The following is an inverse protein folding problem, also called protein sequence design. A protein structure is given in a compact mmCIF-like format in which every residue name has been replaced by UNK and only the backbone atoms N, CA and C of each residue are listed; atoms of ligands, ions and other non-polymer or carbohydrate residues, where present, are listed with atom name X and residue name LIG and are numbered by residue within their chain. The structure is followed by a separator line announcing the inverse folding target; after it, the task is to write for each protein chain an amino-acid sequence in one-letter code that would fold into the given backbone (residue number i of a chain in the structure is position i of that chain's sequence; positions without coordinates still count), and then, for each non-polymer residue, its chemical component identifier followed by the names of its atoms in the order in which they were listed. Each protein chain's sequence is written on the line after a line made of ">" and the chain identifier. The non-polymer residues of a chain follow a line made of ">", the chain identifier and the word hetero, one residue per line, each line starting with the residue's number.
data_IF_713857746882
#
_entry.id   IF_713857746882
#
_cell.length_a   1.000
_cell.length_b   1.000
_cell.length_c   1.000
_cell.angle_alpha   90.00
_cell.angle_beta   90.00
_cell.angle_gamma   90.00
#
_symmetry.space_group_name_H-M   'P 1'
#
loop_
_entity.id
_entity.type
_entity.pdbx_description
1 polymer ?
#
# COMPACT_ATOMS: atom_id res chain seq x y z
N UNK A 1 -3.89 -11.74 34.94
CA UNK A 1 -3.63 -12.52 33.64
C UNK A 1 -4.27 -13.23 32.91
N UNK A 2 -5.02 -14.27 33.49
CA UNK A 2 -6.18 -15.97 33.69
C UNK A 2 -7.21 -14.59 32.18
N UNK A 3 -7.52 -13.60 33.07
CA UNK A 3 -8.47 -12.65 32.31
C UNK A 3 -8.58 -12.51 30.74
N UNK A 4 -7.66 -12.05 30.01
CA UNK A 4 -7.65 -11.89 28.55
C UNK A 4 -7.89 -13.16 27.80
N UNK A 5 -7.09 -14.20 28.18
CA UNK A 5 -7.23 -15.31 27.46
C UNK A 5 -8.69 -16.31 27.73
N UNK A 6 -9.44 -16.36 28.63
CA UNK A 6 -10.55 -16.44 28.81
C UNK A 6 -11.50 -15.35 27.51
N UNK A 7 -11.27 -14.20 27.87
CA UNK A 7 -12.23 -13.27 26.56
C UNK A 7 -11.60 -13.93 25.28
N UNK A 8 -10.28 -14.30 24.89
CA UNK A 8 -10.53 -14.87 23.40
C UNK A 8 -10.41 -16.04 23.18
N UNK A 9 -10.86 -17.00 24.10
CA UNK A 9 -11.20 -17.76 24.26
C UNK A 9 -12.87 -18.26 23.59
N UNK A 10 -13.46 -16.92 24.41
CA UNK A 10 -15.09 -16.63 24.17
C UNK A 10 -14.94 -16.02 23.29
N UNK A 11 -14.45 -14.83 22.46
CA UNK A 11 -14.37 -14.43 20.66
C UNK A 11 -14.04 -15.41 20.15
N UNK A 12 -13.26 -16.68 19.61
CA UNK A 12 -12.96 -17.63 19.23
C UNK A 12 -14.43 -18.79 18.94
N UNK A 13 -15.55 -18.95 20.32
CA UNK A 13 -16.44 -19.76 20.10
C UNK A 13 -17.57 -18.86 19.64
N UNK A 14 -17.45 -17.65 19.95
CA UNK A 14 -18.36 -16.95 18.53
C UNK A 14 -18.28 -16.64 17.34
N UNK A 15 -17.07 -17.27 16.65
CA UNK A 15 -16.94 -17.22 15.24
C UNK A 15 -15.98 -16.19 15.32
N UNK A 16 -15.44 -15.61 16.14
CA UNK A 16 -13.97 -14.66 15.80
C UNK A 16 -12.92 -14.85 15.76
N UNK A 17 -12.19 -14.31 14.93
CA UNK A 17 -10.74 -14.68 14.74
C UNK A 17 -9.90 -13.82 15.35
N UNK A 18 -9.47 -13.91 16.88
CA UNK A 18 -8.70 -13.72 17.37
C UNK A 18 -6.89 -13.81 16.95
N UNK A 19 -6.56 -12.73 17.66
CA UNK A 19 -5.28 -12.46 17.43
C UNK A 19 -4.39 -11.71 19.05
N UNK A 20 -3.15 -12.41 19.27
CA UNK A 20 -2.23 -11.98 20.21
C UNK A 20 -1.66 -10.67 19.60
N UNK A 21 -1.58 -9.68 19.89
CA UNK A 21 -0.83 -8.36 19.52
C UNK A 21 0.56 -7.82 20.82
N UNK A 22 1.81 -7.74 20.52
CA UNK A 22 2.32 -7.32 21.28
C UNK A 22 2.21 -5.93 22.52
N UNK A 23 2.14 -6.15 23.61
CA UNK A 23 1.79 -4.71 24.33
C UNK A 23 2.74 -3.48 24.12
N UNK A 24 3.85 -3.85 23.64
CA UNK A 24 5.08 -2.72 22.74
C UNK A 24 4.39 -1.88 21.64
N UNK A 25 4.98 -2.79 20.20
CA UNK A 25 5.01 -2.26 18.89
C UNK A 25 3.72 -2.38 18.66
N UNK A 26 2.19 -3.18 18.88
CA UNK A 26 1.16 -2.87 19.03
C UNK A 26 1.26 -3.68 17.17
N UNK A 27 2.27 -4.83 17.25
CA UNK A 27 2.55 -5.72 16.07
C UNK A 27 1.63 -6.96 16.27
N UNK A 28 1.30 -7.46 15.43
CA UNK A 28 0.88 -8.90 15.70
C UNK A 28 2.06 -10.15 15.94
N UNK A 29 1.66 -10.91 17.28
CA UNK A 29 2.56 -11.84 17.68
C UNK A 29 2.68 -13.80 16.95
N UNK A 30 2.00 -13.48 16.16
CA UNK A 30 1.79 -14.83 14.68
C UNK A 30 1.59 -14.19 13.19
N UNK A 31 2.09 -14.89 12.10
CA UNK A 31 1.77 -14.23 10.86
C UNK A 31 0.17 -14.74 11.23
N UNK A 32 -0.77 -14.21 10.47
CA UNK A 32 -2.21 -14.48 10.13
C UNK A 32 -2.77 -13.94 9.00
N UNK A 33 -2.02 -12.88 7.75
CA UNK A 33 -2.72 -12.67 6.74
C UNK A 33 -2.60 -14.00 5.47
N UNK A 34 -3.99 -14.40 5.18
CA UNK A 34 -4.22 -15.20 4.47
C UNK A 34 -4.34 -17.02 4.98
N UNK A 35 -4.53 -16.43 6.45
CA UNK A 35 -4.69 -17.45 7.20
C UNK A 35 -5.89 -18.14 8.08
N UNK A 36 -5.89 -19.09 8.12
CA UNK A 36 -7.45 -19.42 8.86
C UNK A 36 -7.15 -18.76 10.95
N UNK A 37 -8.26 -18.89 11.45
CA UNK A 37 -8.53 -18.97 12.62
C UNK A 37 -7.65 -19.37 13.47
N UNK A 38 -7.02 -19.16 14.96
CA UNK A 38 -6.49 -19.81 15.78
C UNK A 38 -7.48 -21.13 16.24
N UNK A 39 -6.87 -22.17 16.58
CA UNK A 39 -7.60 -22.90 17.42
C UNK A 39 -7.79 -22.39 18.81
N UNK A 40 -8.70 -23.35 19.44
CA UNK A 40 -8.20 -23.15 21.61
C UNK A 40 -6.92 -23.28 21.77
N UNK A 41 -6.32 -24.13 21.08
CA UNK A 41 -5.02 -25.24 21.85
C UNK A 41 -3.63 -23.96 21.25
N UNK A 42 -4.09 -23.57 20.16
CA UNK A 42 -3.01 -22.16 19.57
C UNK A 42 -3.71 -20.81 20.52
N UNK A 43 -4.44 -20.67 20.58
CA UNK A 43 -4.88 -19.74 21.45
C UNK A 43 -4.35 -19.60 22.87
N UNK A 44 -4.32 -20.93 23.77
CA UNK A 44 -3.98 -21.51 25.02
C UNK A 44 -2.11 -21.39 24.77
N UNK A 45 -1.74 -21.91 24.06
CA UNK A 45 -0.25 -22.10 23.71
C UNK A 45 0.50 -20.54 23.55
N UNK A 46 0.09 -19.62 22.56
CA UNK A 46 0.39 -18.22 22.25
C UNK A 46 0.11 -17.53 23.38
N UNK A 47 -1.02 -17.27 24.17
CA UNK A 47 -0.58 -16.61 25.70
C UNK A 47 0.09 -16.96 26.65
N UNK A 48 0.39 -18.48 27.01
CA UNK A 48 1.40 -19.02 27.68
C UNK A 48 2.68 -18.66 27.78
N UNK A 49 3.19 -18.58 26.61
CA UNK A 49 4.08 -17.76 25.89
C UNK A 49 4.05 -16.37 25.94
N UNK A 50 3.21 -15.32 25.91
CA UNK A 50 2.69 -14.46 25.99
C UNK A 50 1.88 -13.62 26.66
N UNK A 51 2.11 -13.66 28.78
CA UNK A 51 0.95 -13.71 28.89
C UNK A 51 0.29 -12.35 29.08
N UNK A 52 1.53 -11.19 28.40
CA UNK A 52 0.99 -9.67 28.36
C UNK A 52 0.34 -9.40 26.92
N UNK A 53 0.63 -10.48 26.01
CA UNK A 53 -0.03 -10.27 24.80
C UNK A 53 -1.49 -9.17 24.96
N UNK A 54 -1.92 -8.42 24.41
CA UNK A 54 -3.57 -7.96 24.13
C UNK A 54 -4.32 -8.74 23.27
N UNK A 55 -5.15 -8.17 23.26
CA UNK A 55 -6.27 -9.20 22.57
C UNK A 55 -6.92 -7.80 20.81
N UNK A 56 -6.72 -9.00 19.87
CA UNK A 56 -7.42 -8.12 18.54
C UNK A 56 -8.37 -9.40 18.01
N UNK A 57 -9.32 -8.38 17.29
CA UNK A 57 -9.91 -9.19 16.33
C UNK A 57 -9.81 -9.35 15.17
N UNK A 58 -9.84 -9.99 13.87
CA UNK A 58 -10.14 -9.31 12.89
C UNK A 58 -11.21 -9.03 12.12
N UNK A 59 -11.16 -8.37 11.46
CA UNK A 59 -12.31 -7.56 10.52
C UNK A 59 -12.65 -8.67 9.46
N UNK A 60 -13.17 -9.77 9.88
CA UNK A 60 -13.81 -10.77 8.60
C UNK A 60 -14.91 -10.92 8.85
N UNK A 61 -15.66 -11.03 9.62
CA UNK A 61 -17.39 -11.48 10.03
C UNK A 61 -17.83 -10.01 10.59
N UNK A 62 -17.11 -8.69 10.48
CA UNK A 62 -17.59 -7.49 10.97
C UNK A 62 -16.87 -6.85 10.24
N UNK A 63 -16.96 -5.54 10.32
CA UNK A 63 -16.17 -4.28 9.57
C UNK A 63 -16.12 -3.17 11.11
N UNK A 64 -15.29 -2.11 10.85
CA UNK A 64 -15.17 -1.11 11.75
C UNK A 64 -15.17 0.48 10.89
N UNK A 65 -16.05 1.69 11.63
CA UNK A 65 -15.52 2.60 11.88
C UNK A 65 -14.88 3.10 12.66
N UNK A 66 -13.74 3.49 12.27
CA UNK A 66 -12.28 3.89 13.37
C UNK A 66 -12.63 5.52 13.34
N UNK A 67 -13.18 6.00 14.69
CA UNK A 67 -12.72 7.36 14.45
C UNK A 67 -11.79 7.89 15.33
N UNK A 68 -10.51 8.49 14.88
CA UNK A 68 -9.72 9.08 16.00
C UNK A 68 -9.50 10.39 15.87
N UNK A 69 -9.24 11.28 16.98
CA UNK A 69 -9.07 12.72 17.21
C UNK A 69 -7.52 13.01 16.93
N UNK A 70 -7.22 13.86 16.20
CA UNK A 70 -5.93 14.33 16.27
C UNK A 70 -5.54 15.81 16.31
N UNK A 71 -4.73 15.91 17.55
CA UNK A 71 -4.54 17.02 18.01
C UNK A 71 -4.02 18.22 16.91
N UNK A 72 -3.52 17.52 15.88
CA UNK A 72 -3.15 18.60 14.94
C UNK A 72 -3.74 18.16 13.76
N UNK A 73 -4.60 17.65 13.65
CA UNK A 73 -4.95 17.20 12.35
C UNK A 73 -6.33 16.70 12.03
N UNK A 74 -6.73 16.22 11.53
CA UNK A 74 -8.38 16.18 11.20
C UNK A 74 -9.54 15.45 12.72
N UNK A 75 -10.33 16.16 12.98
CA UNK A 75 -11.09 15.71 13.54
C UNK A 75 -12.20 14.61 13.14
N UNK A 76 -12.23 13.40 13.56
CA UNK A 76 -12.85 12.12 13.20
C UNK A 76 -14.53 12.34 13.47
N UNK A 77 -14.60 12.75 15.09
CA UNK A 77 -15.72 13.46 15.67
C UNK A 77 -16.53 14.30 14.55
N UNK A 78 -16.09 14.98 14.56
CA UNK A 78 -16.38 16.72 13.66
C UNK A 78 -17.12 16.11 12.76
N UNK A 79 -16.18 15.12 11.87
CA UNK A 79 -16.48 14.48 10.25
C UNK A 79 -17.58 13.53 10.40
N UNK A 80 -17.58 12.67 11.23
CA UNK A 80 -19.30 12.06 11.86
C UNK A 80 -19.94 13.00 11.47
N UNK A 81 -19.83 13.81 12.81
CA UNK A 81 -21.38 14.86 12.65
C UNK A 81 -21.64 15.17 12.12
N UNK A 82 -21.01 16.36 11.33
CA UNK A 82 -21.32 16.19 10.03
C UNK A 82 -21.82 15.54 8.82
N UNK A 83 -21.30 14.67 8.63
CA UNK A 83 -21.88 13.46 8.15
C UNK A 83 -22.89 13.09 8.49
N UNK A 84 -23.14 12.56 9.25
CA UNK A 84 -24.81 11.92 9.81
C UNK A 84 -25.74 13.52 9.79
N UNK A 85 -25.48 14.77 10.25
CA UNK A 85 -26.31 15.52 9.88
C UNK A 85 -26.51 15.70 8.27
N UNK A 86 -25.62 15.55 7.48
CA UNK A 86 -26.07 15.08 5.94
C UNK A 86 -26.83 14.18 5.89
N UNK A 87 -26.73 12.73 6.04
CA UNK A 87 -26.83 11.81 5.83
C UNK A 87 -27.73 10.88 7.28
N UNK A 88 -28.68 12.02 7.56
CA UNK A 88 -30.17 11.19 8.69
C UNK A 88 -30.04 10.15 8.43
N UNK A 89 -29.62 9.64 9.74
CA UNK A 89 -30.36 7.76 9.97
C UNK A 89 -28.57 6.57 9.25
N UNK A 90 -27.58 7.36 8.47
CA UNK A 90 -27.11 6.56 7.90
C UNK A 90 -25.53 6.22 9.22
N UNK A 91 -25.60 6.60 9.75
CA UNK A 91 -24.48 5.95 10.97
C UNK A 91 -25.67 5.60 12.30
N UNK A 92 -25.70 4.49 12.37
CA UNK A 92 -26.96 3.41 13.35
C UNK A 92 -25.95 3.62 14.75
N UNK A 93 -26.66 3.50 16.22
CA UNK A 93 -26.27 2.66 16.97
C UNK A 93 -25.76 1.39 17.08
N UNK A 94 -24.81 1.24 17.93
CA UNK A 94 -24.29 -0.52 17.34
C UNK A 94 -23.51 -0.52 18.43
N UNK A 95 -22.69 -2.00 18.93
CA UNK A 95 -21.58 -2.19 19.60
C UNK A 95 -20.57 -1.16 19.41
N UNK A 96 -19.91 -0.22 20.26
CA UNK A 96 -19.32 0.69 20.40
C UNK A 96 -17.95 0.31 21.60
N UNK A 97 -16.78 0.78 21.12
CA UNK A 97 -16.28 1.29 22.48
C UNK A 97 -14.82 2.10 22.16
N UNK A 98 -14.36 3.02 23.44
CA UNK A 98 -13.18 3.89 23.43
C UNK A 98 -11.96 3.05 23.05
N UNK A 99 -11.39 3.79 21.94
CA UNK A 99 -9.73 3.44 22.12
C UNK A 99 -8.64 4.11 22.98
N UNK A 100 -7.34 3.69 23.20
CA UNK A 100 -6.43 4.05 24.24
C UNK A 100 -6.13 5.36 23.50
N UNK A 101 -6.49 6.22 22.41
CA UNK A 101 -6.05 7.71 22.62
C UNK A 101 -7.48 8.14 22.45
N UNK A 102 -8.12 7.91 23.06
CA UNK A 102 -9.58 8.83 23.22
C UNK A 102 -10.87 8.38 22.04
N UNK A 103 -10.27 7.82 20.92
CA UNK A 103 -11.03 7.63 19.87
C UNK A 103 -12.00 6.36 19.91
N UNK A 104 -13.04 6.06 18.95
CA UNK A 104 -14.30 5.32 19.27
C UNK A 104 -14.35 4.67 18.24
N UNK A 105 -14.72 3.32 17.91
CA UNK A 105 -14.95 2.18 17.47
C UNK A 105 -16.29 1.72 17.45
N UNK A 106 -17.05 2.10 16.21
CA UNK A 106 -18.24 1.41 15.95
C UNK A 106 -18.49 0.25 14.96
N UNK A 107 -18.80 -0.70 15.35
CA UNK A 107 -18.60 -2.16 15.12
C UNK A 107 -20.24 -2.68 14.13
N UNK A 108 -19.81 -3.04 12.98
CA UNK A 108 -21.21 -3.14 12.10
C UNK A 108 -21.26 -5.26 11.93
N UNK A 109 -21.86 -5.75 11.22
CA UNK A 109 -22.00 -6.77 11.32
C UNK A 109 -21.86 -6.36 9.40
N UNK A 110 -21.03 -7.56 8.75
CA UNK A 110 -20.56 -7.43 6.86
C UNK A 110 -21.84 -7.64 6.34
N UNK A 111 -22.25 -7.19 5.42
CA UNK A 111 -23.51 -7.60 4.52
C UNK A 111 -22.87 -8.65 3.61
N UNK A 112 -23.53 -9.84 3.70
CA UNK A 112 -23.49 -10.96 2.91
C UNK A 112 -22.91 -10.60 1.09
N UNK A 113 -22.35 -11.12 0.51
CA UNK A 113 -21.99 -10.82 -0.85
C UNK A 113 -21.62 -9.52 -0.85
N UNK A 114 -20.75 -8.47 -0.20
CA UNK A 114 -20.65 -7.91 -0.80
C UNK A 114 -19.07 -7.58 -0.07
N UNK A 115 -18.17 -7.50 -1.01
CA UNK A 115 -16.51 -7.47 -1.20
C UNK A 115 -16.19 -5.83 -0.03
N UNK A 116 -16.17 -6.18 0.84
CA UNK A 116 -16.22 -4.46 2.09
C UNK A 116 -14.20 -4.63 2.30
N UNK A 117 -13.66 -3.98 1.92
CA UNK A 117 -12.30 -3.57 1.74
C UNK A 117 -11.52 -2.34 2.67
N UNK A 118 -10.63 -2.38 3.38
CA UNK A 118 -10.30 -0.75 3.93
C UNK A 118 -10.49 0.34 3.23
N UNK A 119 -10.91 1.34 3.57
CA UNK A 119 -10.61 2.39 3.33
C UNK A 119 -9.98 3.68 4.36
N UNK A 120 -8.89 3.76 4.17
CA UNK A 120 -8.38 4.72 4.79
C UNK A 120 -9.13 6.35 4.40
N UNK A 121 -9.10 7.10 5.33
CA UNK A 121 -9.86 8.45 5.33
C UNK A 121 -10.92 8.50 4.07
N UNK A 122 -11.86 7.19 5.24
CA UNK A 122 -13.49 7.74 4.60
C UNK A 122 -13.96 9.09 4.73
N UNK A 123 -13.65 9.53 5.68
CA UNK A 123 -13.92 10.90 5.75
C UNK A 123 -12.81 11.50 6.72
N UNK A 124 -12.19 12.33 6.94
CA UNK A 124 -11.20 13.10 7.33
C UNK A 124 -11.33 12.80 9.13
N UNK A 125 -10.44 11.99 9.38
CA UNK A 125 -10.15 11.78 10.74
C UNK A 125 -10.97 9.96 11.03
N UNK A 126 -11.54 9.75 9.87
CA UNK A 126 -12.38 8.13 9.74
C UNK A 126 -11.68 7.16 8.63
N UNK A 127 -11.49 6.19 9.24
CA UNK A 127 -11.05 4.66 8.63
C UNK A 127 -12.32 3.99 8.65
N UNK A 128 -12.58 3.25 7.63
CA UNK A 128 -12.90 1.90 7.64
C UNK A 128 -12.16 0.33 7.85
N UNK A 129 -12.30 0.14 8.46
CA UNK A 129 -11.50 -1.72 8.83
C UNK A 129 -12.32 -2.66 8.60
N UNK A 130 -12.19 -3.40 7.23
CA UNK A 130 -13.33 -4.33 6.74
C UNK A 130 -12.21 -5.34 6.02
N UNK A 131 -10.99 -5.36 5.77
CA UNK A 131 -10.48 -6.72 5.08
C UNK A 131 -9.99 -7.75 6.30
N UNK A 132 -10.02 -8.83 5.43
CA UNK A 132 -10.00 -10.03 6.66
C UNK A 132 -8.41 -10.03 6.79
N UNK A 133 -7.60 -8.86 6.22
CA UNK A 133 -6.28 -9.19 6.24
C UNK A 133 -5.73 -7.49 7.70
N UNK A 134 -7.11 -7.16 7.95
CA UNK A 134 -6.78 -6.18 9.07
C UNK A 134 -7.52 -6.31 10.49
N UNK A 135 -7.59 -5.51 11.52
CA UNK A 135 -7.77 -6.38 13.28
C UNK A 135 -7.73 -4.60 13.85
N UNK A 136 -8.33 -5.03 14.79
CA UNK A 136 -8.87 -4.01 16.19
C UNK A 136 -8.07 -4.28 17.05
N UNK A 137 -7.54 -3.64 17.87
CA UNK A 137 -7.76 -4.09 19.44
C UNK A 137 -8.72 -3.96 20.15
N UNK A 138 -9.40 -4.92 21.17
CA UNK A 138 -10.64 -4.92 21.25
C UNK A 138 -10.94 -5.05 23.31
N UNK A 139 -11.88 -4.45 23.76
CA UNK A 139 -11.83 -4.48 25.46
C UNK A 139 -11.68 -5.98 25.40
N UNK A 140 -11.08 -6.44 26.84
CA UNK A 140 -10.78 -5.59 28.17
C UNK A 140 -9.13 -5.09 27.26
N UNK A 141 -8.74 -5.08 26.06
CA UNK A 141 -7.27 -4.77 25.93
C UNK A 141 -6.81 -3.48 26.77
N UNK A 142 -5.75 -3.40 27.48
CA UNK A 142 -5.40 -2.26 27.71
C UNK A 142 -5.56 -0.88 26.87
N UNK A 143 -6.36 0.10 27.54
CA UNK A 143 -6.70 1.19 26.80
C UNK A 143 -8.05 1.35 25.56
N UNK A 144 -8.81 0.13 25.68
CA UNK A 144 -10.09 -0.34 25.15
C UNK A 144 -11.26 -0.59 26.10
N UNK A 145 -12.09 0.19 25.84
CA UNK A 145 -13.05 0.11 27.10
C UNK A 145 -14.88 -0.26 25.90
N UNK A 146 -15.68 -0.64 26.57
CA UNK A 146 -16.75 -1.31 25.78
C UNK A 146 -17.47 -0.35 26.33
N UNK A 147 -18.36 0.98 25.12
CA UNK A 147 -19.19 1.90 26.23
C UNK A 147 -20.76 1.31 26.29
N UNK A 148 -20.55 0.02 25.59
CA UNK A 148 -22.14 -0.39 25.78
C UNK A 148 -22.15 -2.20 25.32
N UNK A 149 -23.28 -2.54 25.55
CA UNK A 149 -23.27 -4.05 25.43
C UNK A 149 -24.21 -4.42 24.45
N UNK A 150 -24.47 -3.79 23.52
CA UNK A 150 -25.26 -3.91 22.36
C UNK A 150 -24.54 -4.98 21.52
N UNK A 151 -25.52 -5.74 20.61
CA UNK A 151 -25.32 -6.80 19.54
C UNK A 151 -24.83 -5.83 18.53
N UNK A 152 -23.54 -6.44 17.64
CA UNK A 152 -23.35 -5.15 16.26
C UNK A 152 -24.86 -5.71 15.64
N UNK A 153 -24.94 -4.58 14.51
CA UNK A 153 -26.40 -4.26 13.67
C UNK A 153 -25.72 -4.61 12.54
N UNK A 154 -26.81 -4.87 11.91
CA UNK A 154 -26.34 -4.54 10.00
C UNK A 154 -26.36 -3.18 9.53
N UNK A 155 -25.18 -2.75 8.81
CA UNK A 155 -25.25 -1.80 8.60
C UNK A 155 -26.20 -1.27 7.78
N UNK A 156 -26.87 -0.19 7.96
CA UNK A 156 -27.67 1.24 6.63
C UNK A 156 -27.32 0.53 5.42
N UNK A 157 -27.88 0.42 4.07
CA UNK A 157 -27.43 0.48 3.24
C UNK A 157 -26.69 1.33 2.16
N UNK A 158 -27.22 2.72 2.95
CA UNK A 158 -26.67 4.06 2.90
C UNK A 158 -25.27 4.34 3.34
N UNK A 159 -24.72 3.58 4.38
CA UNK A 159 -23.68 3.69 4.47
C UNK A 159 -22.69 2.61 3.99
N UNK A 160 -23.33 1.78 3.87
CA UNK A 160 -22.46 0.57 3.01
C UNK A 160 -21.97 1.51 1.56
N UNK A 161 -23.08 1.88 0.81
CA UNK A 161 -22.76 2.53 -0.37
C UNK A 161 -22.21 3.36 -0.61
N UNK A 162 -22.12 4.87 1.06
CA UNK A 162 -21.23 5.79 0.80
C UNK A 162 -19.75 5.00 1.00
N UNK A 163 -19.63 3.79 1.64
CA UNK A 163 -18.41 3.34 2.10
C UNK A 163 -17.52 3.29 0.78
N UNK A 164 -18.50 2.05 -0.26
CA UNK A 164 -18.01 1.45 -1.56
C UNK A 164 -18.20 2.43 -2.63
N UNK A 165 -18.73 3.68 -2.70
CA UNK A 165 -18.58 4.74 -3.35
C UNK A 165 -17.27 5.46 -3.51
N UNK A 166 -16.45 5.43 -1.95
CA UNK A 166 -15.06 6.04 -1.70
C UNK A 166 -14.03 4.95 -2.24
N UNK A 167 -14.47 3.87 -2.46
CA UNK A 167 -13.49 2.46 -3.03
C UNK A 167 -13.31 2.64 -4.12
N UNK A 168 -14.02 3.00 -4.84
CA UNK A 168 -14.22 3.57 -6.47
C UNK A 168 -13.16 4.16 -6.71
N UNK A 169 -13.23 5.66 -6.14
CA UNK A 169 -12.48 6.52 -6.29
C UNK A 169 -10.97 6.72 -6.15
N UNK A 170 -10.14 5.81 -6.13
CA UNK A 170 -8.84 5.13 -5.73
C UNK A 170 -8.11 5.17 -7.27
N UNK A 171 -8.68 5.76 -8.25
CA UNK A 171 -7.65 6.27 -9.40
C UNK A 171 -8.29 7.92 -9.86
N UNK A 172 -6.98 8.50 -9.30
CA UNK A 172 -6.90 9.77 -9.78
C UNK A 172 -5.93 9.75 -11.02
N UNK A 173 -6.15 9.87 -12.31
CA UNK A 173 -5.31 10.28 -13.35
C UNK A 173 -4.58 11.47 -12.54
N UNK A 174 -3.22 11.67 -13.09
CA UNK A 174 -2.73 12.83 -12.91
C UNK A 174 -2.94 13.90 -13.65
N UNK A 175 -3.01 15.14 -13.41
CA UNK A 175 -3.42 16.26 -13.71
C UNK A 175 -2.15 16.24 -14.98
N UNK A 176 -2.79 16.41 -16.51
CA UNK A 176 -1.69 16.88 -17.51
C UNK A 176 -1.21 18.05 -17.43
N UNK A 177 -1.90 19.29 -16.88
CA UNK A 177 -1.41 20.23 -16.59
C UNK A 177 -0.30 20.26 -15.69
N UNK A 178 -0.33 19.46 -14.62
CA UNK A 178 0.68 19.64 -13.63
C UNK A 178 1.58 18.67 -14.26
N UNK A 179 1.91 18.14 -14.90
CA UNK A 179 3.29 17.53 -15.32
C UNK A 179 4.31 18.43 -16.80
N UNK A 180 3.23 19.61 -16.97
CA UNK A 180 3.82 20.52 -17.89
C UNK A 180 4.19 21.65 -17.08
N UNK A 181 4.02 22.17 -15.94
CA UNK A 181 4.05 23.37 -15.26
C UNK A 181 5.06 22.33 -13.97
N UNK A 182 5.42 21.57 -13.43
CA UNK A 182 6.21 20.83 -12.72
C UNK A 182 7.62 20.90 -13.33
N UNK A 183 8.55 21.68 -13.58
CA UNK A 183 9.76 21.58 -13.40
C UNK A 183 10.17 20.81 -12.49
N UNK A 184 10.34 19.42 -13.37
CA UNK A 184 10.58 18.45 -12.38
C UNK A 184 12.34 17.74 -12.09
N UNK A 185 13.02 18.86 -13.52
CA UNK A 185 14.91 18.98 -13.05
C UNK A 185 14.50 19.76 -11.77
N UNK A 186 13.75 20.72 -11.12
CA UNK A 186 14.26 21.37 -10.18
C UNK A 186 13.86 20.52 -8.48
N UNK A 187 13.17 19.36 -8.47
CA UNK A 187 12.44 18.80 -7.31
C UNK A 187 13.95 17.54 -7.72
N UNK A 188 13.89 16.85 -8.77
CA UNK A 188 14.50 15.47 -8.72
C UNK A 188 16.21 16.15 -9.02
N UNK A 189 16.48 15.71 -7.90
CA UNK A 189 18.06 15.89 -7.56
C UNK A 189 18.81 15.60 -9.10
N UNK A 190 20.43 15.53 -8.96
CA UNK A 190 21.18 14.96 -10.36
C UNK A 190 20.44 13.95 -10.71
N UNK A 191 20.52 13.90 -12.27
CA UNK A 191 19.97 12.80 -12.85
C UNK A 191 21.19 11.59 -13.09
N UNK A 192 21.09 10.50 -12.52
CA UNK A 192 22.25 9.59 -12.32
C UNK A 192 22.64 9.02 -13.88
N UNK A 193 24.08 8.23 -13.98
CA UNK A 193 24.20 7.93 -15.17
C UNK A 193 23.42 7.02 -15.63
N UNK A 194 22.52 6.34 -15.14
CA UNK A 194 21.71 4.98 -15.51
C UNK A 194 20.71 5.57 -15.68
N UNK A 195 20.04 6.78 -15.01
CA UNK A 195 18.86 7.85 -15.85
C UNK A 195 18.98 8.07 -16.92
N UNK A 196 19.98 9.01 -17.16
CA UNK A 196 20.38 9.35 -18.34
C UNK A 196 20.34 8.55 -19.97
N UNK A 197 20.81 7.12 -19.06
CA UNK A 197 20.53 6.06 -20.84
C UNK A 197 19.12 5.57 -20.64
N UNK A 198 18.14 5.86 -19.73
CA UNK A 198 16.86 5.80 -20.22
C UNK A 198 16.71 7.34 -20.84
N UNK A 199 16.71 8.12 -20.75
CA UNK A 199 16.16 9.29 -21.47
C UNK A 199 16.85 9.45 -22.52
N UNK A 200 18.28 8.76 -22.94
CA UNK A 200 18.77 8.87 -24.17
C UNK A 200 17.60 8.10 -25.25
N UNK A 201 17.56 7.25 -24.48
CA UNK A 201 16.06 6.24 -25.61
C UNK A 201 15.18 7.09 -26.16
N UNK A 202 14.26 8.63 -25.07
CA UNK A 202 13.30 9.24 -26.16
C UNK A 202 14.08 10.16 -26.28
N UNK A 203 15.25 10.95 -26.02
CA UNK A 203 15.60 12.47 -26.54
C UNK A 203 16.39 11.72 -27.40
N UNK A 204 16.85 10.36 -27.94
CA UNK A 204 18.15 10.08 -29.22
C UNK A 204 19.44 10.82 -28.99
N UNK A 205 20.00 10.57 -30.03
CA UNK A 205 21.80 10.84 -29.92
C UNK A 205 22.57 11.93 -29.90
N UNK A 206 21.38 13.03 -29.80
CA UNK A 206 22.06 14.44 -29.89
C UNK A 206 21.73 14.81 -31.54
N UNK A 207 21.60 16.25 -31.82
CA UNK A 207 21.16 17.04 -32.64
C UNK A 207 21.97 17.31 -34.00
N UNK A 208 23.64 17.14 -34.00
CA UNK A 208 24.74 17.27 -35.20
C UNK A 208 25.74 16.98 -34.48
N UNK A 209 27.11 15.73 -35.06
CA UNK A 209 28.04 15.61 -34.74
C UNK A 209 28.01 14.59 -33.37
N UNK A 210 28.88 13.62 -33.63
CA UNK A 210 28.97 12.89 -32.64
C UNK A 210 27.98 11.89 -31.76
N UNK A 211 26.71 11.50 -32.79
CA UNK A 211 26.26 10.43 -32.58
C UNK A 211 26.71 9.28 -32.53
N UNK A 212 27.35 9.11 -33.43
CA UNK A 212 28.16 7.34 -33.44
C UNK A 212 28.78 7.83 -32.10
N UNK A 213 29.66 8.50 -31.59
CA UNK A 213 30.11 8.49 -30.27
C UNK A 213 29.50 8.47 -29.11
N UNK A 214 28.01 8.90 -28.99
CA UNK A 214 26.68 9.25 -28.18
C UNK A 214 26.23 7.49 -27.95
N UNK A 215 26.04 7.22 -29.30
CA UNK A 215 25.77 5.90 -29.71
C UNK A 215 26.87 4.42 -28.97
N UNK A 216 28.11 4.85 -28.96
CA UNK A 216 28.85 4.05 -28.37
C UNK A 216 28.58 4.25 -26.83
N UNK A 217 28.85 5.46 -26.45
CA UNK A 217 29.04 5.42 -25.14
C UNK A 217 27.57 4.79 -24.39
N UNK A 218 26.46 4.85 -25.36
CA UNK A 218 24.97 4.41 -24.84
C UNK A 218 24.93 2.63 -24.99
N UNK A 219 25.39 2.09 -25.68
CA UNK A 219 25.95 0.77 -25.90
C UNK A 219 26.47 0.14 -25.10
N UNK A 220 27.89 0.74 -24.85
CA UNK A 220 28.62 0.86 -23.59
C UNK A 220 28.09 0.65 -22.59
N UNK A 221 27.25 1.67 -22.23
CA UNK A 221 26.82 1.96 -20.57
C UNK A 221 25.92 0.81 -20.40
N UNK A 222 25.36 0.61 -21.19
CA UNK A 222 24.18 -0.59 -21.42
C UNK A 222 24.75 -2.28 -21.42
N UNK A 223 25.79 -2.35 -21.83
CA UNK A 223 26.61 -3.85 -21.63
C UNK A 223 27.13 -3.79 -20.68
N UNK A 224 27.65 -2.44 -20.01
CA UNK A 224 28.43 -2.53 -18.54
C UNK A 224 27.30 -2.80 -17.55
N UNK A 225 26.25 -2.35 -17.53
CA UNK A 225 25.47 -2.99 -16.82
C UNK A 225 24.43 -4.00 -17.56
N UNK A 226 25.26 -5.50 -17.81
CA UNK A 226 25.06 -6.53 -18.00
C UNK A 226 23.45 -6.59 -18.76
N UNK A 227 23.20 -5.39 -19.70
CA UNK A 227 22.19 -5.88 -20.10
C UNK A 227 22.33 -6.48 -21.86
N UNK A 228 21.38 -7.92 -22.02
CA UNK A 228 21.75 -8.67 -23.40
C UNK A 228 21.47 -8.00 -24.26
N UNK A 229 22.49 -8.26 -25.39
CA UNK A 229 22.95 -8.02 -26.50
C UNK A 229 22.27 -7.66 -27.36
N UNK A 230 21.17 -8.27 -26.99
CA UNK A 230 19.80 -8.37 -28.44
C UNK A 230 19.30 -7.46 -27.62
N UNK A 231 18.67 -7.09 -26.10
CA UNK A 231 18.10 -5.73 -26.10
C UNK A 231 18.76 -4.56 -26.27
N UNK A 232 20.30 -4.72 -25.77
CA UNK A 232 20.53 -3.70 -26.65
C UNK A 232 21.04 -2.80 -27.65
N UNK A 233 21.20 -3.93 -28.60
CA UNK A 233 20.76 -3.24 -30.18
C UNK A 233 19.57 -2.65 -30.32
N UNK A 234 17.99 -3.43 -29.86
CA UNK A 234 16.91 -2.73 -30.11
C UNK A 234 16.79 -1.20 -29.11
N UNK A 235 17.10 -1.77 -27.97
CA UNK A 235 16.97 0.14 -27.39
C UNK A 235 18.12 1.13 -28.09
N UNK A 236 18.77 1.00 -28.70
CA UNK A 236 19.73 1.33 -29.45
C UNK A 236 19.32 1.55 -30.78
N UNK A 237 18.55 1.07 -31.77
CA UNK A 237 17.61 1.34 -32.60
C UNK A 237 16.66 2.20 -32.37
N UNK A 238 15.83 2.16 -30.95
CA UNK A 238 14.90 2.86 -30.81
C UNK A 238 15.57 4.16 -30.67
N UNK A 239 16.58 4.67 -29.69
CA UNK A 239 17.39 5.77 -29.44
C UNK A 239 17.92 6.32 -31.08
N UNK A 240 18.16 5.29 -32.15
CA UNK A 240 18.85 5.93 -33.22
C UNK A 240 17.39 6.71 -33.79
N UNK A 241 16.04 5.89 -33.84
CA UNK A 241 14.87 6.08 -34.27
C UNK A 241 14.36 7.39 -34.35
N UNK A 242 14.85 7.61 -32.86
CA UNK A 242 14.25 8.75 -31.89
C UNK A 242 15.12 10.10 -32.14
N UNK A 243 16.48 10.13 -32.89
CA UNK A 243 17.45 11.10 -33.01
C UNK A 243 16.81 11.68 -34.86
N UNK A 244 16.92 12.91 -34.75
CA UNK A 244 16.28 13.75 -35.46
C UNK A 244 16.77 13.68 -36.91
N UNK A 245 18.27 13.19 -36.99
CA UNK A 245 19.53 13.22 -37.85
C UNK A 245 20.00 11.58 -37.54
N UNK A 246 18.98 10.36 -37.89
CA UNK A 246 19.62 9.21 -37.22
C UNK A 246 20.86 8.97 -38.38
N UNK A 247 21.67 8.07 -37.68
CA UNK A 247 22.74 7.12 -38.59
C UNK A 247 21.90 6.41 -39.34
N UNK A 248 22.68 6.01 -40.10
CA UNK A 248 22.48 5.12 -41.71
C UNK A 248 22.59 3.88 -40.54
N UNK A 249 21.64 2.87 -41.36
CA UNK A 249 22.14 1.46 -41.09
C UNK A 249 23.89 0.63 -40.42
N UNK A 250 24.44 1.29 -41.67
CA UNK A 250 25.90 0.77 -42.06
C UNK A 250 26.69 1.79 -40.83
N UNK A 251 26.60 2.99 -40.33
CA UNK A 251 27.17 3.17 -39.30
C UNK A 251 26.70 2.81 -38.01
N UNK A 252 25.28 2.67 -37.98
CA UNK A 252 24.71 2.43 -36.70
C UNK A 252 25.42 0.87 -36.29
N UNK A 253 25.02 0.10 -37.51
CA UNK A 253 25.75 -1.60 -37.08
C UNK A 253 27.12 -1.05 -36.61
N UNK A 254 28.23 -0.88 -37.83
CA UNK A 254 29.43 -0.59 -37.37
C UNK A 254 29.98 -0.13 -35.79
N UNK A 255 29.49 1.26 -35.68
CA UNK A 255 29.63 1.49 -33.86
C UNK A 255 29.10 0.65 -33.43
N UNK A 256 27.71 -0.13 -32.78
CA UNK A 256 26.96 -1.30 -32.59
C UNK A 256 28.30 -2.35 -32.02
N UNK A 257 28.75 -2.67 -33.11
CA UNK A 257 29.55 -3.92 -33.65
C UNK A 257 30.57 -4.25 -32.60
N UNK A 258 31.63 -2.75 -32.75
CA UNK A 258 32.41 -2.36 -32.21
C UNK A 258 32.74 -2.10 -30.64
N UNK A 259 31.45 -1.58 -29.89
CA UNK A 259 31.41 -1.84 -28.51
C UNK A 259 30.90 -3.29 -28.06
N UNK A 260 30.24 -4.18 -29.02
CA UNK A 260 29.67 -5.37 -28.57
C UNK A 260 31.20 -6.10 -28.61
N UNK A 261 32.29 -6.11 -29.59
CA UNK A 261 33.36 -6.54 -29.72
C UNK A 261 34.60 -6.04 -29.00
N UNK A 262 34.20 -5.10 -28.30
CA UNK A 262 35.40 -4.67 -27.35
C UNK A 262 35.17 -4.85 -26.10
N UNK A 263 33.30 -5.14 -25.71
CA UNK A 263 32.43 -5.78 -24.46
C UNK A 263 33.63 -7.33 -24.32
N UNK A 264 33.23 -7.88 -25.00
CA UNK A 264 33.84 -8.96 -25.13
C UNK A 264 35.01 -9.54 -24.84
N UNK A 265 35.68 -9.34 -25.62
CA UNK A 265 37.38 -8.90 -25.01
C UNK A 265 37.38 -8.73 -23.55
N UNK A 266 36.74 -7.49 -23.10
CA UNK A 266 37.25 -6.74 -21.63
C UNK A 266 36.62 -8.24 -20.57
N UNK A 267 35.40 -8.89 -21.13
CA UNK A 267 35.07 -10.23 -20.23
C UNK A 267 35.84 -11.22 -20.29
N UNK A 268 36.43 -11.49 -21.55
CA UNK A 268 37.11 -12.42 -21.82
C UNK A 268 38.24 -12.90 -20.83
N UNK A 269 39.15 -11.53 -20.60
CA UNK A 269 40.28 -10.64 -20.07
C UNK A 269 39.61 -11.08 -18.02
N UNK A 270 38.92 -11.32 -18.04
CA UNK A 270 38.42 -11.09 -16.15
C UNK A 270 38.47 -9.67 -15.59
N UNK A 271 37.88 -8.91 -16.26
CA UNK A 271 38.00 -8.01 -15.44
C UNK A 271 36.52 -6.81 -15.65
#
# INVERSE_FOLDING_TARGET
>A
MQNIVNYALAYAKKGFSVLPISAGEKRPLVLFADRPPMTESQIKKIWKRHPNARLALRTIEFFVVDIDEHQDGDDGFKSIETFNQKNPGCIVDTLCQTTGHGGKQLFYEKPAGIDMTQVIGWLPGVDIKANPNNYVLVAPSTGYTWQNKMPMVKAPEALINSICKKQSTKYSPVDPQALTEMNWNQKVGQHSRTAKLFEQIVNGLGETGGRNMALAAFVGGLLYRNIDVQVVKKLAEIANNNTAKALDTREFDRTFDSMVKKELRRRANGK
#
